data_IF_819469328087
#
_entry.id   IF_819469328087
#
_cell.length_a   1.000
_cell.length_b   1.000
_cell.length_c   1.000
_cell.angle_alpha   90.00
_cell.angle_beta   90.00
_cell.angle_gamma   90.00
#
_symmetry.space_group_name_H-M   'P 1'
#
loop_
_entity.id
_entity.type
_entity.pdbx_description
1 polymer ?
#
# COMPACT_ATOMS: atom_id res chain seq x y z
N UNK A 1 -8.30 78.08 -3.09
CA UNK A 1 -9.12 76.86 -2.85
C UNK A 1 -8.23 76.13 -2.22
N UNK A 2 -8.55 75.33 -1.19
CA UNK A 2 -7.84 73.72 -0.81
C UNK A 2 -9.12 72.54 -0.70
N UNK A 3 -8.65 71.38 -1.13
CA UNK A 3 -9.62 70.39 -1.21
C UNK A 3 -9.05 69.20 -0.31
N UNK A 4 -9.73 69.00 0.65
CA UNK A 4 -9.42 68.15 2.25
C UNK A 4 -9.69 66.85 1.90
N UNK A 5 -11.24 66.50 2.07
CA UNK A 5 -12.16 65.47 1.43
C UNK A 5 -13.07 65.18 -0.06
N UNK A 6 -12.74 64.06 -0.83
CA UNK A 6 -13.87 64.08 -1.50
C UNK A 6 -14.12 62.49 -1.46
N UNK A 7 -15.73 62.46 -1.45
CA UNK A 7 -16.80 61.43 -1.24
C UNK A 7 -17.47 61.24 -2.45
N UNK A 8 -17.48 60.04 -2.95
CA UNK A 8 -18.24 59.82 -3.81
C UNK A 8 -18.99 58.40 -4.06
N UNK A 9 -20.19 58.63 -4.11
CA UNK A 9 -21.30 56.99 -4.04
C UNK A 9 -22.27 57.08 -4.96
N UNK A 10 -22.42 55.59 -5.25
CA UNK A 10 -23.19 55.54 -6.71
C UNK A 10 -23.49 56.67 -7.39
N UNK A 11 -21.65 56.74 -8.02
CA UNK A 11 -21.60 57.44 -9.50
C UNK A 11 -20.95 56.58 -10.35
N UNK A 12 -21.39 56.57 -11.75
CA UNK A 12 -21.40 55.87 -12.80
C UNK A 12 -21.37 54.08 -12.33
N UNK A 13 -19.90 53.58 -12.44
CA UNK A 13 -19.20 52.69 -12.19
C UNK A 13 -19.00 52.76 -10.73
N UNK A 14 -19.00 53.19 -10.23
CA UNK A 14 -18.16 53.38 -8.01
C UNK A 14 -19.32 53.26 -7.51
N UNK A 15 -19.47 51.81 -6.66
CA UNK A 15 -20.54 51.61 -5.27
C UNK A 15 -20.25 53.10 -4.17
N UNK A 16 -18.84 53.04 -3.94
CA UNK A 16 -18.21 54.42 -2.95
C UNK A 16 -16.65 54.23 -3.08
N UNK A 17 -16.32 55.90 -3.05
CA UNK A 17 -14.86 55.84 -2.48
C UNK A 17 -14.63 57.22 -1.85
N UNK A 18 -13.62 57.05 -0.92
CA UNK A 18 -13.04 57.90 -0.57
C UNK A 18 -11.55 58.80 -0.63
N UNK A 19 -11.36 59.86 -0.42
CA UNK A 19 -9.91 60.66 -0.97
C UNK A 19 -10.15 60.97 0.09
N UNK A 20 -8.94 61.18 1.14
CA UNK A 20 -8.31 62.36 2.28
C UNK A 20 -7.41 62.80 1.52
N UNK A 21 -6.87 64.14 0.99
CA UNK A 21 -5.87 64.96 0.54
C UNK A 21 -5.00 65.88 2.02
N UNK A 22 -3.87 65.64 1.52
CA UNK A 22 -2.74 66.07 2.71
C UNK A 22 -2.95 67.42 2.63
N UNK A 23 -2.30 67.70 4.01
CA UNK A 23 -2.28 69.48 4.09
C UNK A 23 -1.27 70.20 3.20
N UNK A 24 -0.42 69.40 2.73
CA UNK A 24 0.40 70.34 1.75
C UNK A 24 1.10 68.69 1.06
N UNK A 25 2.16 69.25 -0.39
CA UNK A 25 2.32 68.51 -1.35
C UNK A 25 1.33 68.14 -2.39
N UNK A 26 2.40 66.80 -2.86
CA UNK A 26 1.47 66.61 -4.98
C UNK A 26 1.34 65.47 -4.18
N UNK A 27 -0.14 65.50 -4.45
CA UNK A 27 -0.83 63.96 -4.68
C UNK A 27 -1.00 63.29 -5.86
N UNK A 28 -0.73 62.25 -6.49
CA UNK A 28 -0.38 61.45 -7.62
C UNK A 28 -1.62 60.37 -7.53
N UNK A 29 -2.83 60.58 -8.41
CA UNK A 29 -3.92 59.56 -8.12
C UNK A 29 -2.97 58.14 -9.54
N UNK A 30 -3.06 57.64 -8.67
CA UNK A 30 -2.64 56.08 -9.86
C UNK A 30 -3.69 55.20 -9.51
N UNK A 31 -3.85 54.41 -10.96
CA UNK A 31 -4.80 53.39 -10.93
C UNK A 31 -4.74 52.65 -12.56
N UNK A 32 -5.39 51.65 -12.25
CA UNK A 32 -5.67 51.21 -14.04
C UNK A 32 -6.70 51.98 -14.80
N UNK A 33 -6.97 51.91 -16.05
CA UNK A 33 -7.64 52.47 -16.96
C UNK A 33 -8.75 52.25 -16.52
N UNK A 34 -9.95 53.18 -16.60
CA UNK A 34 -11.36 52.73 -16.00
C UNK A 34 -11.79 52.76 -14.86
N UNK A 35 -10.52 52.53 -13.33
CA UNK A 35 -10.48 52.81 -12.30
C UNK A 35 -11.26 54.26 -11.37
N UNK A 36 -11.54 54.72 -12.63
CA UNK A 36 -13.05 56.23 -12.70
C UNK A 36 -12.30 57.20 -11.72
N UNK A 37 -10.82 57.53 -11.81
CA UNK A 37 -9.68 58.51 -11.67
C UNK A 37 -10.28 59.61 -12.66
N UNK A 38 -10.48 60.03 -13.75
CA UNK A 38 -11.60 60.89 -14.19
C UNK A 38 -12.59 61.28 -13.86
N UNK A 39 -13.23 60.53 -13.37
CA UNK A 39 -15.03 60.68 -13.05
C UNK A 39 -14.67 61.09 -11.29
N UNK A 40 -13.71 60.74 -10.47
CA UNK A 40 -13.70 61.55 -9.36
C UNK A 40 -13.15 62.92 -9.40
N UNK A 41 -12.39 63.73 -10.31
CA UNK A 41 -12.21 64.85 -10.76
C UNK A 41 -13.26 65.32 -11.33
N UNK A 42 -13.74 64.95 -12.17
CA UNK A 42 -15.43 65.36 -12.78
C UNK A 42 -16.29 65.42 -11.60
N UNK A 43 -16.50 65.05 -10.38
CA UNK A 43 -17.85 64.40 -9.83
C UNK A 43 -17.19 65.85 -9.09
N UNK A 44 -16.68 66.37 -8.70
CA UNK A 44 -15.94 67.58 -7.86
C UNK A 44 -16.40 69.03 -8.75
N UNK A 45 -16.27 68.76 -9.73
CA UNK A 45 -17.01 70.16 -11.34
C UNK A 45 -18.05 69.97 -10.70
N UNK A 46 -19.09 68.76 -11.05
CA UNK A 46 -20.63 68.79 -11.19
C UNK A 46 -20.74 68.85 -9.63
N UNK A 47 -20.46 68.83 -8.30
CA UNK A 47 -20.98 69.40 -7.06
C UNK A 47 -20.69 71.09 -6.84
N UNK A 48 -19.40 71.60 -7.71
CA UNK A 48 -19.69 72.90 -7.97
C UNK A 48 -20.58 73.94 -8.68
N UNK A 49 -20.61 73.36 -9.72
CA UNK A 49 -21.37 73.99 -11.35
C UNK A 49 -22.81 73.63 -11.23
N UNK A 50 -23.36 72.56 -10.86
CA UNK A 50 -24.84 72.77 -10.99
C UNK A 50 -25.51 72.02 -10.19
N UNK A 51 -26.90 72.54 -10.26
CA UNK A 51 -27.89 72.33 -9.73
C UNK A 51 -27.99 70.64 -9.35
N UNK A 52 -28.85 70.36 -8.18
CA UNK A 52 -28.97 68.98 -8.15
C UNK A 52 -29.67 68.65 -8.71
N UNK A 53 -30.68 69.44 -8.87
CA UNK A 53 -32.39 68.89 -10.11
C UNK A 53 -31.66 69.10 -11.46
N UNK A 54 -30.32 69.80 -12.08
CA UNK A 54 -29.95 69.76 -13.57
C UNK A 54 -30.05 69.24 -14.40
N UNK A 55 -30.75 69.06 -16.08
CA UNK A 55 -30.86 68.05 -16.28
C UNK A 55 -30.04 68.56 -17.66
N UNK A 56 -28.85 68.89 -17.52
CA UNK A 56 -27.17 69.46 -18.46
C UNK A 56 -27.00 68.03 -18.21
N UNK A 57 -26.45 67.46 -19.78
CA UNK A 57 -25.89 66.22 -20.57
C UNK A 57 -24.82 65.59 -19.77
N UNK A 58 -23.84 66.62 -18.55
CA UNK A 58 -23.05 65.87 -17.84
C UNK A 58 -23.53 65.13 -16.61
N UNK A 59 -24.71 65.88 -16.40
CA UNK A 59 -25.51 65.33 -15.05
C UNK A 59 -25.89 63.91 -15.43
N UNK A 60 -26.34 64.13 -16.50
CA UNK A 60 -27.28 62.73 -16.81
C UNK A 60 -26.45 61.28 -17.21
N UNK A 61 -25.41 62.01 -17.62
CA UNK A 61 -23.87 61.02 -17.98
C UNK A 61 -23.77 60.43 -16.71
N UNK A 62 -23.83 60.86 -15.36
CA UNK A 62 -23.32 60.60 -13.88
C UNK A 62 -24.09 59.55 -13.07
N UNK A 63 -24.96 58.79 -13.57
CA UNK A 63 -26.18 57.93 -13.42
C UNK A 63 -25.68 56.36 -12.64
N UNK A 64 -25.71 56.07 -11.62
CA UNK A 64 -25.49 54.61 -11.57
C UNK A 64 -25.92 53.75 -12.65
N UNK A 65 -24.84 53.11 -12.76
CA UNK A 65 -24.78 52.29 -13.81
C UNK A 65 -25.77 50.34 -13.54
N UNK A 66 -25.69 50.15 -12.47
CA UNK A 66 -26.14 49.12 -11.28
C UNK A 66 -26.66 49.43 -9.78
N UNK A 67 -27.18 50.66 -9.97
CA UNK A 67 -28.06 50.89 -8.48
C UNK A 67 -29.02 51.86 -8.68
N UNK A 68 -29.98 50.91 -8.29
CA UNK A 68 -31.80 52.06 -8.47
C UNK A 68 -31.76 53.07 -7.31
N UNK A 69 -30.43 53.91 -7.55
CA UNK A 69 -29.99 55.12 -6.32
C UNK A 69 -29.20 56.30 -6.71
N UNK A 70 -29.83 57.29 -6.30
CA UNK A 70 -28.97 59.04 -7.15
C UNK A 70 -27.06 59.07 -6.61
N UNK A 71 -26.90 59.77 -7.48
CA UNK A 71 -25.59 60.22 -7.60
C UNK A 71 -25.35 60.68 -6.57
N UNK A 72 -24.71 60.52 -5.32
CA UNK A 72 -23.56 61.36 -4.43
C UNK A 72 -22.54 62.13 -4.41
N UNK A 73 -21.96 63.16 -4.42
CA UNK A 73 -20.71 63.99 -4.39
C UNK A 73 -20.63 64.62 -3.09
N UNK A 74 -20.13 64.59 -2.26
CA UNK A 74 -19.52 65.15 -1.01
C UNK A 74 -18.08 65.62 -1.15
N UNK A 75 -18.36 66.93 -0.51
CA UNK A 75 -16.06 67.40 -0.54
C UNK A 75 -16.23 68.14 0.72
N UNK A 76 -14.91 68.42 1.08
CA UNK A 76 -14.62 68.98 2.09
C UNK A 76 -13.85 69.96 1.76
N UNK A 77 -14.03 71.43 1.52
CA UNK A 77 -13.28 72.13 0.65
C UNK A 77 -13.02 73.55 2.01
N UNK A 78 -11.94 74.11 1.55
CA UNK A 78 -11.76 75.50 2.38
C UNK A 78 -10.73 76.69 0.97
N UNK A 79 -12.02 77.77 1.20
CA UNK A 79 -11.73 78.53 0.48
C UNK A 79 -11.81 80.41 1.05
N UNK A 80 -10.54 81.05 1.14
CA UNK A 80 -10.27 81.84 1.83
C UNK A 80 -10.51 81.81 3.52
N UNK A 81 -11.85 82.45 3.71
CA UNK A 81 -11.87 82.55 5.69
C UNK A 81 -12.76 81.46 5.91
N UNK A 82 -13.63 80.75 4.55
CA UNK A 82 -14.39 79.41 4.58
C UNK A 82 -14.19 78.19 4.65
N UNK A 83 -14.24 77.32 5.78
CA UNK A 83 -14.07 75.99 5.28
C UNK A 83 -15.89 75.41 5.34
N UNK A 84 -15.89 74.61 4.74
CA UNK A 84 -17.45 73.74 5.02
C UNK A 84 -17.41 72.48 4.35
N UNK A 85 -18.30 71.50 4.36
CA UNK A 85 -18.65 70.44 3.78
C UNK A 85 -19.99 70.63 2.35
N UNK A 86 -19.76 70.35 1.51
CA UNK A 86 -21.18 70.70 0.63
C UNK A 86 -21.18 69.17 -0.09
N UNK A 87 -22.63 68.43 -0.29
CA UNK A 87 -22.83 67.17 -0.50
C UNK A 87 -24.29 68.14 -1.19
N UNK A 88 -24.30 67.07 -2.56
CA UNK A 88 -25.10 66.95 -3.87
C UNK A 88 -25.48 65.46 -3.70
N UNK A 89 -26.72 65.16 -3.98
CA UNK A 89 -27.40 64.10 -5.14
C UNK A 89 -27.87 64.46 -5.64
N UNK A 90 -27.91 63.59 -6.97
CA UNK A 90 -27.97 63.87 -8.13
C UNK A 90 -29.19 62.58 -8.72
N UNK A 91 -30.14 62.90 -9.42
CA UNK A 91 -31.12 61.68 -9.89
C UNK A 91 -32.43 61.87 -9.21
N UNK A 92 -31.59 60.49 -8.18
CA UNK A 92 -32.96 60.10 -7.30
C UNK A 92 -32.95 60.96 -5.94
N UNK A 93 -33.59 61.49 -6.01
CA UNK A 93 -34.30 61.91 -4.57
C UNK A 93 -33.05 63.23 -4.21
N UNK A 94 -33.10 64.57 -5.62
CA UNK A 94 -32.41 65.28 -5.49
C UNK A 94 -32.44 65.96 -4.18
N UNK A 95 -30.99 66.26 -3.47
CA UNK A 95 -30.58 67.20 -2.30
C UNK A 95 -29.07 67.59 -2.42
N UNK A 96 -29.49 69.11 -2.03
CA UNK A 96 -28.00 69.65 -1.69
C UNK A 96 -28.10 70.25 -0.40
N UNK A 97 -26.98 70.06 0.36
CA UNK A 97 -26.64 70.20 1.65
C UNK A 97 -25.10 71.01 1.90
N UNK A 98 -25.44 72.19 2.16
CA UNK A 98 -23.83 72.80 2.96
C UNK A 98 -24.07 72.75 4.21
N UNK A 99 -23.11 72.52 5.28
CA UNK A 99 -22.50 72.69 6.51
C UNK A 99 -20.91 73.49 6.32
N UNK A 100 -21.32 74.83 6.55
CA UNK A 100 -19.98 75.60 7.14
C UNK A 100 -19.56 75.32 8.19
N UNK A 101 -17.99 75.32 8.02
CA UNK A 101 -17.84 75.10 9.71
C UNK A 101 -16.85 76.10 10.14
N UNK A 102 -16.34 76.91 9.28
CA UNK A 102 -16.15 78.13 9.40
C UNK A 102 -16.13 79.37 8.45
N UNK A 103 -16.21 80.45 8.85
CA UNK A 103 -15.57 81.27 10.27
C UNK A 103 -17.16 81.11 11.31
N UNK A 104 -18.25 80.92 10.79
CA UNK A 104 -19.36 80.79 11.72
C UNK A 104 -20.17 79.20 11.00
N UNK A 105 -20.55 78.71 12.07
CA UNK A 105 -21.42 77.18 11.54
C UNK A 105 -22.35 77.62 10.98
N UNK A 106 -22.75 77.33 10.12
CA UNK A 106 -24.07 77.50 9.41
C UNK A 106 -24.23 76.24 8.24
N UNK A 107 -25.72 75.52 8.63
CA UNK A 107 -26.40 74.61 7.67
C UNK A 107 -27.80 75.46 7.17
N UNK A 108 -27.35 74.80 5.56
CA UNK A 108 -28.16 75.33 4.65
C UNK A 108 -28.59 74.05 3.70
N UNK A 109 -29.66 74.14 3.06
CA UNK A 109 -30.03 72.78 1.95
C UNK A 109 -31.20 73.62 0.76
N UNK A 110 -31.05 72.79 -0.44
CA UNK A 110 -31.68 73.26 -1.23
C UNK A 110 -31.01 74.42 -2.17
N UNK A 111 -31.46 74.92 -3.03
CA UNK A 111 -30.96 76.29 -3.51
C UNK A 111 -30.12 76.96 -2.88
N UNK A 112 -30.94 77.45 -1.84
CA UNK A 112 -29.92 78.07 -0.76
C UNK A 112 -28.25 77.71 -0.11
N UNK A 113 -28.55 76.43 -0.57
CA UNK A 113 -26.85 75.55 -0.11
C UNK A 113 -26.11 75.88 -1.43
N UNK A 114 -26.79 76.05 -2.36
CA UNK A 114 -26.02 76.37 -3.61
C UNK A 114 -25.23 77.59 -3.89
N UNK A 115 -26.38 78.20 -3.83
CA UNK A 115 -25.91 79.53 -4.32
C UNK A 115 -25.10 80.11 -3.41
N UNK A 116 -25.35 80.17 -1.52
CA UNK A 116 -24.50 80.52 -0.70
C UNK A 116 -23.12 79.89 -0.96
N UNK A 117 -22.67 78.50 -1.73
CA UNK A 117 -21.45 77.70 -2.06
C UNK A 117 -20.66 78.52 -3.31
N UNK A 118 -22.07 79.23 -4.28
CA UNK A 118 -21.45 79.71 -5.61
C UNK A 118 -21.17 81.15 -5.02
N UNK A 119 -21.94 82.08 -4.28
CA UNK A 119 -21.15 83.49 -3.45
C UNK A 119 -19.89 83.31 -2.78
N UNK A 120 -19.38 82.28 -1.96
CA UNK A 120 -17.64 82.25 -1.36
C UNK A 120 -16.81 81.85 -2.03
N UNK A 121 -17.17 81.09 -3.39
CA UNK A 121 -15.78 81.27 -4.15
C UNK A 121 -16.08 82.15 -5.09
N UNK A 122 -16.93 82.84 -5.63
CA UNK A 122 -16.59 83.89 -6.50
C UNK A 122 -16.01 84.97 -5.81
N UNK A 123 -16.36 85.45 -4.35
CA UNK A 123 -15.53 86.05 -2.99
C UNK A 123 -14.17 85.26 -3.37
N UNK A 124 -13.57 84.20 -2.91
CA UNK A 124 -12.57 83.67 -2.62
C UNK A 124 -11.51 82.73 -3.42
N UNK A 125 -12.15 82.62 -4.91
CA UNK A 125 -11.64 82.10 -6.00
C UNK A 125 -11.51 82.62 -6.88
N UNK A 126 -10.45 82.82 -7.92
CA UNK A 126 -10.13 83.20 -9.33
C UNK A 126 -11.04 82.06 -9.97
N UNK A 127 -12.25 82.06 -10.34
CA UNK A 127 -13.07 81.19 -11.36
C UNK A 127 -12.32 81.00 -12.65
N UNK A 128 -11.39 81.94 -12.98
CA UNK A 128 -11.12 81.83 -14.77
C UNK A 128 -9.77 81.23 -14.18
N UNK A 129 -9.05 81.21 -13.68
CA UNK A 129 -7.72 81.18 -13.12
C UNK A 129 -7.49 79.45 -12.64
N UNK A 130 -9.07 79.02 -12.15
CA UNK A 130 -9.24 77.78 -11.50
C UNK A 130 -9.73 77.16 -12.75
N UNK A 131 -10.22 77.48 -13.57
CA UNK A 131 -10.85 76.79 -14.90
C UNK A 131 -9.80 76.52 -15.66
N UNK A 132 -8.54 77.60 -15.88
CA UNK A 132 -7.30 77.28 -17.02
C UNK A 132 -6.74 76.22 -16.41
N UNK A 133 -6.07 76.19 -14.90
CA UNK A 133 -4.67 75.52 -14.56
C UNK A 133 -5.79 73.73 -14.46
N UNK A 134 -7.11 73.50 -14.47
CA UNK A 134 -7.78 72.30 -14.94
C UNK A 134 -7.98 71.87 -16.47
N UNK A 135 -8.13 72.83 -17.46
CA UNK A 135 -8.37 72.34 -18.49
C UNK A 135 -7.06 71.83 -18.91
N UNK A 136 -5.72 72.66 -18.48
CA UNK A 136 -3.94 72.15 -19.13
C UNK A 136 -4.15 70.52 -18.98
N UNK A 137 -4.93 69.93 -17.76
CA UNK A 137 -5.35 68.09 -17.78
C UNK A 137 -5.90 67.75 -18.82
N UNK A 138 -7.05 68.20 -19.04
CA UNK A 138 -8.18 67.40 -19.85
C UNK A 138 -8.38 67.59 -21.11
N UNK A 139 -7.40 68.21 -22.28
CA UNK A 139 -7.76 68.60 -23.26
C UNK A 139 -6.33 68.66 -24.32
N UNK A 140 -6.51 67.60 -24.74
CA UNK A 140 -5.62 66.79 -26.21
C UNK A 140 -5.01 67.80 -27.16
N UNK A 141 -3.72 68.61 -26.41
CA UNK A 141 -2.89 69.57 -27.71
C UNK A 141 -4.15 70.57 -28.54
N UNK A 142 -4.40 71.07 -28.08
CA UNK A 142 -5.93 72.72 -28.56
C UNK A 142 -4.54 73.57 -27.95
N UNK A 143 -4.24 74.71 -28.55
CA UNK A 143 -3.48 76.03 -27.92
C UNK A 143 -4.71 76.66 -27.22
N UNK A 144 -4.45 76.55 -25.60
CA UNK A 144 -5.30 77.00 -24.87
C UNK A 144 -5.06 78.47 -25.08
N UNK A 145 -6.63 79.25 -24.93
CA UNK A 145 -6.92 81.19 -25.69
C UNK A 145 -6.24 81.47 -24.19
N UNK A 146 -4.97 82.28 -23.40
CA UNK A 146 -5.02 82.28 -21.95
C UNK A 146 -5.62 84.35 -21.82
N UNK A 147 -5.60 84.80 -23.38
CA UNK A 147 -6.03 86.01 -23.02
C UNK A 147 -6.81 86.81 -21.88
N UNK A 148 -6.97 85.92 -21.33
CA UNK A 148 -8.09 86.56 -19.83
C UNK A 148 -7.09 86.73 -18.77
N UNK A 149 -5.54 86.07 -18.90
CA UNK A 149 -5.31 86.31 -17.42
C UNK A 149 -4.38 86.93 -17.23
N UNK A 150 -4.52 88.12 -16.83
CA UNK A 150 -3.82 89.43 -16.69
C UNK A 150 -2.41 89.12 -15.76
N UNK A 151 -2.81 88.24 -14.37
CA UNK A 151 -1.85 88.12 -13.52
C UNK A 151 -0.89 86.89 -14.18
N UNK A 152 -1.22 86.12 -15.03
CA UNK A 152 -0.33 85.38 -15.58
C UNK A 152 0.79 85.59 -16.48
N UNK A 153 -0.19 86.54 -17.28
CA UNK A 153 0.44 87.43 -18.22
C UNK A 153 1.47 88.36 -17.99
N UNK A 154 1.52 88.85 -16.71
CA UNK A 154 2.84 89.61 -16.07
C UNK A 154 3.63 88.97 -15.86
N UNK A 155 3.31 87.67 -15.49
CA UNK A 155 4.34 86.92 -14.18
C UNK A 155 5.51 86.36 -15.69
N UNK A 156 4.55 86.17 -16.99
CA UNK A 156 5.50 85.74 -17.65
C UNK A 156 6.37 86.81 -18.55
N UNK A 157 5.70 88.39 -18.82
CA UNK A 157 6.15 89.44 -19.11
C UNK A 157 7.44 89.34 -18.69
N UNK A 158 7.15 89.11 -16.91
CA UNK A 158 8.26 89.78 -15.97
C UNK A 158 9.83 89.10 -16.22
N UNK A 159 9.10 87.86 -16.61
CA UNK A 159 10.20 86.54 -16.84
C UNK A 159 11.45 86.86 -18.21
N UNK A 160 10.26 87.46 -19.19
CA UNK A 160 10.62 87.21 -20.31
C UNK A 160 11.85 88.46 -20.70
N UNK A 161 11.67 89.76 -19.98
CA UNK A 161 12.51 90.94 -19.69
C UNK A 161 12.27 91.78 -20.77
N UNK A 162 11.83 92.84 -20.36
CA UNK A 162 11.17 94.52 -21.06
C UNK A 162 12.20 95.12 -20.44
N UNK A 163 13.55 95.56 -20.69
CA UNK A 163 14.56 96.61 -20.42
C UNK A 163 14.66 97.71 -19.08
N UNK A 164 15.99 96.48 -18.62
CA UNK A 164 16.94 97.21 -17.75
C UNK A 164 18.54 96.53 -17.78
N UNK A 165 19.18 97.87 -18.56
CA UNK A 165 20.62 97.02 -18.77
C UNK A 165 21.22 96.55 -17.45
N UNK A 166 22.52 95.04 -17.51
CA UNK A 166 23.61 94.63 -16.76
C UNK A 166 24.61 95.31 -16.82
N UNK A 167 25.23 96.26 -16.35
CA UNK A 167 26.55 96.59 -16.03
C UNK A 167 26.85 95.77 -14.90
N UNK A 168 27.60 94.91 -15.02
CA UNK A 168 28.22 93.83 -13.68
C UNK A 168 28.48 92.23 -14.29
N UNK A 169 29.17 91.81 -14.11
CA UNK A 169 29.43 89.75 -14.36
C UNK A 169 28.67 89.36 -13.21
N UNK A 170 27.53 88.66 -13.77
CA UNK A 170 26.66 87.95 -13.06
C UNK A 170 26.23 87.37 -14.65
N UNK A 171 26.34 86.04 -14.49
CA UNK A 171 25.87 85.41 -15.88
C UNK A 171 24.96 84.72 -15.80
N UNK A 172 23.72 85.31 -16.88
CA UNK A 172 22.72 85.57 -17.07
C UNK A 172 21.96 84.02 -15.90
N UNK A 173 20.94 84.07 -15.71
CA UNK A 173 20.64 83.03 -15.01
C UNK A 173 20.44 81.81 -15.92
N UNK A 174 20.53 81.60 -17.20
CA UNK A 174 20.33 80.65 -17.88
C UNK A 174 21.41 80.34 -18.30
N UNK A 175 22.92 80.80 -18.36
CA UNK A 175 24.38 80.32 -18.27
C UNK A 175 24.34 79.15 -17.01
N UNK A 176 24.00 79.83 -15.83
CA UNK A 176 24.31 78.87 -14.27
C UNK A 176 23.29 77.51 -14.92
N UNK A 177 22.18 77.76 -14.99
CA UNK A 177 21.38 76.49 -15.39
C UNK A 177 21.79 75.22 -16.31
N UNK A 178 22.91 76.08 -17.79
CA UNK A 178 23.71 75.09 -18.60
C UNK A 178 24.63 74.61 -17.72
N UNK A 179 25.35 75.46 -17.06
CA UNK A 179 26.41 75.15 -16.66
C UNK A 179 26.25 73.82 -15.60
N UNK A 180 25.13 73.88 -14.39
CA UNK A 180 24.69 72.98 -13.72
C UNK A 180 24.08 71.85 -14.33
N UNK A 181 23.56 72.01 -15.43
CA UNK A 181 22.97 70.90 -16.33
C UNK A 181 23.91 69.79 -16.93
N UNK A 182 25.14 70.26 -17.76
CA UNK A 182 26.03 70.18 -18.32
C UNK A 182 27.16 69.28 -17.12
N UNK A 183 26.91 69.32 -15.78
CA UNK A 183 27.35 68.63 -14.82
C UNK A 183 27.27 67.19 -14.85
N UNK A 184 25.91 66.94 -14.96
CA UNK A 184 24.64 65.88 -14.96
C UNK A 184 24.66 65.44 -16.17
N UNK A 185 24.12 65.68 -17.49
CA UNK A 185 24.23 65.80 -18.94
C UNK A 185 24.67 66.26 -19.66
N UNK A 186 24.94 65.50 -21.15
CA UNK A 186 25.23 66.28 -22.52
C UNK A 186 24.62 66.84 -23.18
N UNK A 187 25.29 67.78 -23.71
CA UNK A 187 23.77 68.91 -24.50
C UNK A 187 23.03 67.95 -24.98
N UNK A 188 23.01 66.45 -25.37
CA UNK A 188 21.93 65.49 -25.91
C UNK A 188 20.72 64.85 -24.85
N UNK A 189 21.14 65.19 -23.75
CA UNK A 189 20.37 64.97 -22.89
C UNK A 189 20.43 63.26 -22.43
N UNK A 190 21.66 62.73 -22.19
CA UNK A 190 22.54 61.61 -21.82
C UNK A 190 23.17 61.63 -20.54
N UNK A 191 22.96 60.79 -19.87
CA UNK A 191 23.69 61.12 -18.17
C UNK A 191 24.97 61.17 -18.52
N UNK A 192 25.66 62.35 -18.09
CA UNK A 192 27.01 62.44 -17.79
C UNK A 192 27.65 62.56 -16.31
N UNK A 193 28.88 63.05 -16.10
CA UNK A 193 29.75 63.16 -14.60
C UNK A 193 28.91 62.53 -13.89
N UNK A 194 28.69 63.18 -12.75
CA UNK A 194 28.36 62.65 -11.21
C UNK A 194 26.70 61.80 -11.44
N UNK A 195 25.43 62.03 -12.46
CA UNK A 195 24.79 61.28 -12.44
C UNK A 195 25.05 60.06 -13.44
N UNK A 196 26.37 59.79 -14.33
CA UNK A 196 26.47 58.92 -14.82
C UNK A 196 27.16 57.72 -14.28
N UNK A 197 27.94 58.78 -12.84
CA UNK A 197 28.36 57.38 -11.98
C UNK A 197 27.85 57.09 -11.09
N UNK A 198 26.71 57.89 -10.37
CA UNK A 198 25.63 57.53 -9.33
C UNK A 198 24.96 55.92 -10.03
N UNK A 199 24.38 56.30 -11.07
CA UNK A 199 23.48 55.40 -11.96
C UNK A 199 24.67 54.53 -11.90
N UNK A 200 25.99 54.12 -12.02
CA UNK A 200 26.61 53.09 -12.57
C UNK A 200 26.69 52.14 -10.83
N UNK A 201 27.12 52.96 -9.92
CA UNK A 201 27.73 52.39 -8.53
C UNK A 201 25.59 52.65 -8.27
N UNK A 202 24.91 52.63 -8.63
CA UNK A 202 23.45 51.76 -8.39
C UNK A 202 23.82 50.34 -8.77
N UNK A 203 23.69 50.50 -10.08
CA UNK A 203 23.64 49.34 -10.98
C UNK A 203 25.24 48.15 -10.40
N UNK A 204 26.17 48.31 -9.76
CA UNK A 204 27.07 47.42 -9.48
C UNK A 204 26.79 47.05 -7.97
N UNK A 205 25.91 48.02 -6.93
CA UNK A 205 25.38 47.62 -5.78
C UNK A 205 24.28 46.96 -5.75
N UNK A 206 23.61 47.35 -7.10
CA UNK A 206 22.38 45.92 -7.04
C UNK A 206 23.07 44.66 -7.35
N UNK A 207 23.91 44.60 -8.20
CA UNK A 207 24.34 43.41 -8.77
C UNK A 207 25.05 42.82 -7.69
N UNK A 208 25.66 43.28 -6.72
CA UNK A 208 25.92 42.66 -5.31
C UNK A 208 25.14 42.19 -4.38
N UNK A 209 24.18 42.93 -4.33
CA UNK A 209 23.06 42.41 -3.21
C UNK A 209 22.30 41.28 -4.31
N UNK A 210 22.02 41.23 -5.43
CA UNK A 210 21.47 39.87 -6.38
C UNK A 210 22.79 39.03 -6.06
N UNK A 211 24.11 39.32 -6.06
CA UNK A 211 24.80 37.91 -5.79
C UNK A 211 25.04 37.83 -4.49
N UNK A 212 24.81 38.48 -3.36
CA UNK A 212 24.74 38.45 -1.60
C UNK A 212 23.73 37.39 -1.45
N UNK A 213 22.75 37.64 -1.77
CA UNK A 213 21.62 36.73 -1.94
C UNK A 213 21.23 35.99 -2.74
N UNK A 214 21.98 35.62 -3.34
CA UNK A 214 22.25 34.33 -4.00
C UNK A 214 23.29 32.92 -3.25
N UNK A 215 24.06 33.61 -2.63
CA UNK A 215 24.95 33.17 -2.09
C UNK A 215 24.52 32.63 -0.51
N UNK A 216 23.78 33.47 0.29
CA UNK A 216 23.14 33.05 1.13
C UNK A 216 21.64 32.53 1.24
N UNK A 217 21.26 32.49 -0.19
CA UNK A 217 20.23 31.48 0.00
C UNK A 217 20.88 29.87 -0.65
N UNK A 218 21.89 29.80 -1.15
CA UNK A 218 22.71 28.93 -1.60
C UNK A 218 22.75 27.85 -0.17
N UNK A 219 24.04 28.43 0.76
CA UNK A 219 23.85 28.32 2.74
C UNK A 219 22.85 27.93 3.05
N UNK A 220 21.39 28.33 2.94
CA UNK A 220 20.24 28.25 3.65
C UNK A 220 19.65 27.24 3.35
N UNK A 221 19.69 26.46 1.63
CA UNK A 221 19.80 25.37 0.78
C UNK A 221 20.59 24.41 1.42
N UNK A 222 22.26 24.86 1.75
CA UNK A 222 22.67 23.33 2.69
C UNK A 222 22.11 23.52 3.90
N UNK A 223 21.85 24.24 4.66
CA UNK A 223 21.45 24.10 6.01
C UNK A 223 20.29 23.05 6.32
N UNK A 224 19.64 23.58 5.48
CA UNK A 224 18.13 22.74 5.44
C UNK A 224 18.66 21.30 5.18
N UNK A 225 18.87 20.74 3.85
CA UNK A 225 19.32 19.87 3.59
C UNK A 225 20.51 19.29 4.58
N UNK A 226 21.29 19.85 5.18
CA UNK A 226 22.12 19.31 6.12
C UNK A 226 21.30 18.83 7.07
N UNK A 227 20.26 19.51 7.90
CA UNK A 227 19.45 19.07 8.68
C UNK A 227 18.85 17.91 8.54
N UNK A 228 18.32 17.70 7.37
CA UNK A 228 17.02 16.74 6.65
C UNK A 228 18.16 15.28 6.92
N UNK A 229 19.17 15.17 6.24
CA UNK A 229 20.16 14.41 6.15
C UNK A 229 20.74 13.81 7.53
N UNK A 230 21.15 14.81 8.71
CA UNK A 230 21.52 14.13 9.77
C UNK A 230 19.97 13.61 10.40
N UNK A 231 18.93 14.28 10.58
CA UNK A 231 17.97 12.91 10.85
C UNK A 231 17.74 12.02 10.04
N UNK A 232 17.92 11.66 9.12
CA UNK A 232 17.52 10.22 8.22
C UNK A 232 18.27 9.48 8.34
N UNK A 233 19.76 9.84 8.73
CA UNK A 233 21.41 9.40 9.57
C UNK A 233 21.04 8.79 10.69
N UNK A 234 20.41 9.86 11.67
CA UNK A 234 19.73 9.14 13.14
C UNK A 234 18.24 7.94 12.69
N UNK A 235 17.61 8.52 11.87
CA UNK A 235 16.35 7.61 12.05
C UNK A 235 17.09 6.18 11.45
N UNK A 236 17.73 6.01 10.35
CA UNK A 236 18.58 4.90 10.02
C UNK A 236 19.35 4.39 10.96
N UNK A 237 20.44 4.91 11.46
CA UNK A 237 20.96 4.40 12.69
C UNK A 237 20.02 3.46 13.77
N UNK A 238 19.03 4.27 14.35
CA UNK A 238 17.74 3.51 15.33
C UNK A 238 17.71 2.04 14.69
N UNK A 239 16.87 2.18 13.24
CA UNK A 239 16.48 1.20 12.27
C UNK A 239 17.57 -0.23 12.19
N UNK A 240 18.91 0.46 11.86
CA UNK A 240 20.05 -0.73 12.33
C UNK A 240 20.35 -1.11 13.28
N UNK A 241 20.39 -0.56 14.58
CA UNK A 241 20.21 -0.95 15.70
C UNK A 241 19.48 -1.29 16.24
N UNK A 242 18.00 -1.44 15.79
CA UNK A 242 17.17 -2.54 16.41
C UNK A 242 16.85 -3.85 15.19
N UNK A 243 17.43 -3.89 13.88
CA UNK A 243 17.46 -5.17 12.94
C UNK A 243 18.81 -5.82 13.42
N UNK A 244 19.77 -5.60 14.11
CA UNK A 244 20.60 -6.02 14.56
C UNK A 244 20.30 -7.37 15.40
N UNK A 245 19.87 -7.24 16.69
CA UNK A 245 19.32 -7.93 17.73
C UNK A 245 18.53 -9.31 16.97
N UNK A 246 17.70 -8.81 16.26
CA UNK A 246 16.42 -9.59 15.30
C UNK A 246 16.93 -10.39 14.01
N UNK A 247 18.31 -9.70 13.94
CA UNK A 247 19.04 -10.82 12.57
C UNK A 247 19.58 -11.98 13.58
N UNK A 248 20.10 -11.60 14.31
CA UNK A 248 20.68 -12.77 15.48
C UNK A 248 20.11 -13.52 16.32
N UNK A 249 18.52 -12.96 16.19
CA UNK A 249 17.99 -14.00 17.19
C UNK A 249 17.20 -14.97 15.83
N UNK A 250 17.09 -14.33 14.63
CA UNK A 250 16.59 -15.42 13.50
C UNK A 250 17.66 -16.52 12.82
N UNK A 251 18.97 -15.81 13.20
CA UNK A 251 19.69 -17.18 12.59
C UNK A 251 19.87 -17.85 13.51
N UNK A 252 20.33 -17.63 14.73
CA UNK A 252 20.13 -18.60 16.32
C UNK A 252 18.52 -19.79 16.08
N UNK A 253 17.84 -19.27 15.98
CA UNK A 253 16.24 -19.95 15.70
C UNK A 253 16.25 -20.50 14.37
N UNK A 254 16.92 -20.17 13.32
CA UNK A 254 17.78 -20.94 12.13
C UNK A 254 18.70 -22.22 12.50
N UNK A 255 19.53 -22.07 13.34
CA UNK A 255 20.58 -23.06 13.63
C UNK A 255 19.68 -24.29 14.38
N UNK A 256 19.13 -23.83 15.31
CA UNK A 256 18.12 -24.46 16.11
C UNK A 256 17.30 -25.60 15.45
N UNK A 257 16.55 -24.60 14.70
CA UNK A 257 15.24 -25.58 13.63
C UNK A 257 16.19 -26.62 13.04
N UNK A 258 17.68 -26.42 12.27
CA UNK A 258 18.26 -27.08 11.62
C UNK A 258 18.61 -28.55 12.16
N UNK A 259 19.00 -27.95 13.64
CA UNK A 259 19.70 -29.08 14.60
C UNK A 259 18.77 -30.26 14.78
N UNK A 260 17.12 -29.49 14.82
CA UNK A 260 16.31 -30.72 15.23
C UNK A 260 15.64 -31.06 14.41
N UNK A 261 15.59 -30.90 13.01
CA UNK A 261 15.33 -31.39 11.75
C UNK A 261 16.27 -32.54 11.42
N UNK A 262 17.66 -32.82 12.14
CA UNK A 262 18.83 -33.47 11.50
C UNK A 262 18.16 -34.72 12.85
N UNK A 263 18.11 -34.36 14.37
CA UNK A 263 17.78 -34.94 15.08
C UNK A 263 16.46 -35.97 15.24
N UNK A 264 15.46 -35.14 14.12
CA UNK A 264 14.07 -35.94 14.02
C UNK A 264 14.64 -37.16 13.00
N UNK A 265 15.66 -36.46 11.85
CA UNK A 265 15.80 -37.53 10.62
C UNK A 265 16.36 -38.51 11.49
N UNK A 266 17.35 -38.15 12.27
CA UNK A 266 18.11 -39.70 12.96
C UNK A 266 17.27 -40.40 13.52
N UNK A 267 16.06 -40.14 14.52
CA UNK A 267 15.55 -40.74 15.47
C UNK A 267 14.58 -41.39 14.25
N UNK A 268 13.97 -40.75 13.10
CA UNK A 268 13.04 -41.14 12.03
C UNK A 268 13.87 -42.68 11.95
N UNK A 269 15.02 -42.51 11.20
CA UNK A 269 15.73 -43.55 11.00
C UNK A 269 16.05 -44.86 11.81
N UNK A 270 16.14 -44.85 13.06
CA UNK A 270 16.29 -45.35 14.39
C UNK A 270 14.80 -46.08 14.24
N UNK A 271 13.65 -45.75 14.81
CA UNK A 271 12.45 -46.17 15.07
C UNK A 271 12.03 -47.04 13.37
N UNK A 272 12.53 -46.71 12.39
CA UNK A 272 12.54 -47.55 11.30
C UNK A 272 13.10 -49.04 11.14
N UNK A 273 14.31 -48.54 11.72
CA UNK A 273 15.55 -49.76 11.87
C UNK A 273 14.85 -50.58 12.75
N UNK A 274 14.43 -49.76 14.15
CA UNK A 274 13.51 -50.74 15.33
C UNK A 274 12.84 -51.43 14.41
N UNK A 275 11.31 -50.77 14.03
CA UNK A 275 10.35 -51.52 13.52
C UNK A 275 10.53 -53.06 12.39
N UNK A 276 11.37 -52.53 11.59
CA UNK A 276 11.85 -53.50 10.99
C UNK A 276 12.48 -54.82 11.79
N UNK A 277 13.24 -54.44 12.59
CA UNK A 277 13.78 -55.78 13.43
C UNK A 277 12.75 -56.19 14.47
N UNK A 278 11.85 -55.50 14.75
CA UNK A 278 10.41 -56.36 15.35
C UNK A 278 9.35 -56.99 14.98
N UNK A 279 9.29 -56.34 12.89
CA UNK A 279 8.77 -57.47 12.22
C UNK A 279 9.67 -58.69 11.96
N UNK A 280 10.80 -58.59 11.36
CA UNK A 280 11.76 -59.38 11.27
C UNK A 280 11.52 -60.68 12.56
N UNK A 281 11.90 -60.35 13.92
CA UNK A 281 11.26 -61.07 15.20
C UNK A 281 10.12 -61.78 14.94
N UNK A 282 8.91 -61.23 14.62
CA UNK A 282 7.65 -61.64 14.71
C UNK A 282 7.84 -62.89 13.97
N UNK A 283 7.87 -62.35 12.44
CA UNK A 283 7.56 -63.20 11.63
C UNK A 283 8.95 -65.00 11.80
N UNK A 284 10.21 -64.46 12.60
CA UNK A 284 10.64 -65.89 12.46
C UNK A 284 10.70 -66.28 13.88
N UNK A 285 9.87 -65.79 14.99
CA UNK A 285 8.98 -66.17 15.92
C UNK A 285 7.85 -67.20 15.16
N UNK A 286 7.14 -66.78 14.54
CA UNK A 286 5.92 -67.36 14.20
C UNK A 286 6.33 -68.46 13.18
N UNK A 287 7.35 -68.32 12.26
CA UNK A 287 8.02 -69.90 11.24
C UNK A 287 8.10 -70.57 12.41
N UNK A 288 8.88 -70.42 13.61
CA UNK A 288 9.61 -71.53 15.06
C UNK A 288 8.82 -71.88 15.31
N UNK A 289 7.17 -71.59 15.62
CA UNK A 289 5.89 -71.92 16.28
C UNK A 289 5.17 -73.10 15.44
N UNK A 290 5.67 -72.95 14.08
CA UNK A 290 4.91 -73.67 12.79
C UNK A 290 6.03 -74.93 12.80
N UNK A 291 6.91 -74.46 12.84
CA UNK A 291 8.44 -75.48 12.70
C UNK A 291 8.09 -76.49 14.31
N UNK A 292 7.61 -76.10 15.55
CA UNK A 292 7.42 -76.40 16.84
C UNK A 292 6.16 -77.66 16.61
N UNK A 293 5.45 -76.76 15.73
CA UNK A 293 4.17 -77.69 15.44
C UNK A 293 4.21 -78.78 14.51
N UNK A 294 4.96 -78.90 13.54
CA UNK A 294 5.01 -79.46 12.63
C UNK A 294 5.85 -81.02 13.12
N UNK A 295 7.15 -80.19 14.13
CA UNK A 295 7.77 -81.62 14.63
C UNK A 295 6.73 -82.45 15.72
N UNK A 296 6.19 -81.91 16.25
CA UNK A 296 5.17 -82.46 17.52
C UNK A 296 3.94 -83.10 16.42
N UNK A 297 3.24 -82.73 15.20
CA UNK A 297 2.82 -83.74 14.42
C UNK A 297 3.19 -84.91 14.06
N UNK A 298 4.98 -84.80 13.56
CA UNK A 298 5.95 -85.78 12.87
C UNK A 298 6.06 -87.12 13.94
N UNK A 299 6.19 -86.04 15.40
CA UNK A 299 6.83 -87.41 16.72
C UNK A 299 5.25 -88.41 16.62
N UNK A 300 3.52 -87.51 16.36
CA UNK A 300 2.69 -87.92 16.72
C UNK A 300 2.52 -89.16 15.60
N UNK A 301 3.00 -88.73 14.69
CA UNK A 301 2.98 -90.14 13.52
C UNK A 301 3.66 -91.15 13.26
N UNK A 302 5.29 -90.44 14.00
CA UNK A 302 5.85 -91.44 14.46
C UNK A 302 5.80 -92.84 15.16
N UNK A 303 5.05 -91.96 16.47
CA UNK A 303 4.50 -93.05 17.52
C UNK A 303 3.27 -93.05 17.19
N UNK A 304 2.68 -93.22 15.68
CA UNK A 304 1.44 -94.07 15.62
C UNK A 304 2.15 -95.16 14.65
N UNK A 305 2.72 -94.57 13.69
CA UNK A 305 3.54 -95.72 13.18
C UNK A 305 4.10 -96.98 13.73
N UNK A 306 4.88 -96.46 14.72
CA UNK A 306 5.16 -97.61 15.26
C UNK A 306 3.98 -98.55 16.17
N UNK A 307 2.98 -97.83 17.00
CA UNK A 307 2.29 -99.03 17.14
C UNK A 307 1.38 -99.54 16.19
N UNK A 308 1.18 -98.96 14.97
CA UNK A 308 0.71 -100.21 13.69
C UNK A 308 1.61 -101.26 13.80
N UNK A 309 2.98 -100.84 13.74
CA UNK A 309 3.73 -101.66 13.53
C UNK A 309 3.97 -102.84 14.33
N UNK A 310 4.05 -102.66 15.56
CA UNK A 310 4.10 -103.47 16.67
C UNK A 310 2.63 -104.48 16.68
N UNK A 311 1.59 -103.90 16.33
CA UNK A 311 0.41 -104.68 16.42
C UNK A 311 0.46 -105.57 14.84
N UNK A 312 1.27 -105.20 14.15
CA UNK A 312 1.80 -105.94 12.41
C UNK A 312 2.30 -107.08 13.34
N UNK A 313 3.79 -107.37 13.74
CA UNK A 313 4.72 -107.78 14.01
C UNK A 313 3.50 -108.87 15.13
N UNK A 314 3.05 -108.22 16.16
CA UNK A 314 2.31 -108.99 17.07
C UNK A 314 0.97 -110.16 16.35
N UNK A 315 0.17 -109.86 14.94
CA UNK A 315 -0.69 -110.06 13.75
C UNK A 315 0.14 -111.36 13.48
N UNK A 316 1.44 -110.65 13.01
CA UNK A 316 2.38 -111.40 12.00
C UNK A 316 2.26 -113.08 12.68
N UNK A 317 2.83 -113.26 14.24
CA UNK A 317 3.57 -114.22 15.28
C UNK A 317 1.88 -115.05 15.81
N UNK A 318 0.89 -114.11 15.87
CA UNK A 318 -0.40 -114.95 15.66
C UNK A 318 -0.75 -115.70 15.29
N UNK A 319 -0.40 -115.31 13.52
CA UNK A 319 -0.81 -115.79 12.30
C UNK A 319 -0.04 -117.35 11.70
N UNK A 320 1.73 -117.12 12.24
CA UNK A 320 2.39 -117.81 12.57
C UNK A 320 2.23 -119.78 13.24
N UNK A 321 1.95 -118.98 14.51
CA UNK A 321 0.95 -119.87 15.71
C UNK A 321 0.42 -120.47 15.42
N UNK A 322 -0.48 -119.88 14.61
CA UNK A 322 -1.92 -120.64 14.15
C UNK A 322 -1.52 -121.64 12.88
N UNK A 323 -0.79 -121.11 12.03
CA UNK A 323 -0.25 -121.81 10.92
C UNK A 323 0.57 -123.05 11.53
N UNK A 324 0.84 -123.03 12.56
CA UNK A 324 1.93 -123.89 13.23
C UNK A 324 1.00 -125.05 14.03
N UNK A 325 0.14 -124.67 14.91
CA UNK A 325 -0.95 -125.09 15.16
C UNK A 325 -2.26 -125.90 14.42
N UNK A 326 -2.20 -125.95 13.17
CA UNK A 326 -2.80 -126.15 12.22
C UNK A 326 -1.75 -127.38 11.51
N UNK A 327 -0.67 -127.12 10.91
CA UNK A 327 0.34 -128.01 10.58
C UNK A 327 0.55 -129.22 11.84
N UNK A 328 0.58 -128.96 13.04
CA UNK A 328 0.35 -129.90 14.61
C UNK A 328 -1.05 -131.13 14.06
N UNK A 329 -2.26 -130.01 13.85
CA UNK A 329 -3.61 -131.02 13.59
C UNK A 329 -3.47 -131.71 12.68
N UNK A 330 -2.51 -131.14 11.04
CA UNK A 330 -2.66 -132.51 10.61
C UNK A 330 -2.24 -133.22 10.47
N UNK A 331 -0.83 -133.34 10.71
CA UNK A 331 0.23 -134.10 11.04
C UNK A 331 -0.66 -135.27 12.64
N UNK A 332 -1.26 -134.92 13.64
CA UNK A 332 -1.89 -135.63 14.09
C UNK A 332 -3.28 -136.43 13.56
N UNK A 333 -3.74 -135.86 12.58
CA UNK A 333 -5.13 -136.14 11.80
C UNK A 333 -4.34 -137.56 11.00
N UNK A 334 -3.52 -137.11 10.42
CA UNK A 334 -2.39 -138.27 9.67
C UNK A 334 -1.92 -139.38 9.83
N UNK A 335 -1.59 -139.34 11.68
CA UNK A 335 -1.29 -140.37 12.14
C UNK A 335 -2.38 -141.35 12.93
N UNK A 336 -3.42 -140.08 13.27
CA UNK A 336 -4.62 -140.86 13.94
C UNK A 336 -5.26 -141.40 12.09
N UNK A 337 -5.21 -141.30 11.39
CA UNK A 337 -6.20 -142.00 9.84
C UNK A 337 -4.83 -143.27 10.26
N UNK A 338 -3.67 -142.90 9.81
CA UNK A 338 -2.72 -144.42 9.64
C UNK A 338 -2.78 -145.71 10.77
N UNK A 339 -2.84 -144.92 12.25
CA UNK A 339 -3.74 -145.89 13.20
C UNK A 339 -4.76 -146.11 13.14
N UNK A 340 -5.82 -145.71 12.01
CA UNK A 340 -7.31 -146.67 12.23
C UNK A 340 -7.09 -147.19 10.83
N UNK A 341 -6.19 -146.84 9.56
CA UNK A 341 -5.78 -147.98 8.56
C UNK A 341 -5.13 -149.18 9.31
N UNK A 342 -4.44 -149.18 9.88
CA UNK A 342 -3.50 -150.91 10.57
C UNK A 342 -4.64 -151.13 11.17
N UNK A 343 -5.52 -150.39 12.35
CA UNK A 343 -6.91 -151.21 13.10
C UNK A 343 -7.42 -151.86 11.85
N UNK A 344 -8.03 -151.14 10.47
CA UNK A 344 -8.99 -151.41 9.92
C UNK A 344 -8.30 -153.06 9.35
N UNK A 345 -7.33 -153.03 8.64
CA UNK A 345 -5.81 -153.57 8.55
C UNK A 345 -6.05 -155.26 9.26
N UNK A 346 -5.82 -154.63 10.55
CA UNK A 346 -5.97 -155.81 11.11
C UNK A 346 -6.85 -156.69 11.61
N UNK A 347 -8.00 -155.58 11.98
CA UNK A 347 -9.78 -156.63 11.88
C UNK A 347 -9.95 -157.26 10.36
N UNK A 348 -9.56 -157.13 9.50
CA UNK A 348 -9.93 -157.63 7.87
C UNK A 348 -8.90 -158.76 8.46
N UNK A 349 -7.73 -158.50 9.04
CA UNK A 349 -6.83 -160.07 8.46
C UNK A 349 -7.41 -161.00 10.00
N UNK A 350 -8.15 -160.45 11.10
CA UNK A 350 -8.68 -161.42 12.17
C UNK A 350 -9.92 -162.12 11.53
N UNK A 351 -10.67 -160.82 10.74
CA UNK A 351 -12.29 -161.30 9.99
C UNK A 351 -11.47 -162.72 9.09
N UNK A 352 -10.36 -161.73 7.98
CA UNK A 352 -10.03 -163.41 7.11
C UNK A 352 -9.54 -164.68 8.03
N UNK A 353 -8.67 -164.30 8.89
CA UNK A 353 -8.57 -165.42 10.06
C UNK A 353 -9.71 -165.95 10.16
N UNK A 354 -11.12 -165.24 10.88
CA UNK A 354 -12.27 -166.19 11.48
C UNK A 354 -12.93 -167.06 10.37
N UNK A 355 -13.05 -166.38 8.92
CA UNK A 355 -13.60 -166.75 7.87
C UNK A 355 -12.67 -168.25 7.39
N UNK A 356 -11.21 -168.38 7.40
CA UNK A 356 -10.45 -169.09 7.28
C UNK A 356 -10.74 -169.90 8.51
N UNK A 357 -11.12 -170.50 9.79
CA UNK A 357 -11.07 -170.98 10.93
C UNK A 357 -12.76 -171.51 10.95
N UNK A 358 -13.86 -170.39 10.19
CA UNK A 358 -15.10 -171.16 10.13
C UNK A 358 -15.34 -172.04 9.13
N UNK A 359 -14.43 -171.60 8.30
CA UNK A 359 -14.13 -172.73 6.96
C UNK A 359 -13.36 -173.70 7.24
N UNK A 360 -12.42 -173.82 8.18
CA UNK A 360 -11.75 -174.96 8.77
C UNK A 360 -12.58 -176.05 9.51
N UNK A 361 -13.24 -175.28 10.25
CA UNK A 361 -14.08 -175.59 11.31
C UNK A 361 -15.98 -176.25 10.95
N UNK A 362 -16.32 -175.68 8.96
CA UNK A 362 -17.35 -176.27 8.04
C UNK A 362 -16.62 -177.72 7.72
N UNK A 363 -15.49 -177.55 7.30
CA UNK A 363 -14.80 -178.73 7.01
C UNK A 363 -13.94 -179.49 7.96
N UNK A 364 -14.70 -179.26 8.78
CA UNK A 364 -13.31 -180.68 10.41
C UNK A 364 -13.80 -181.47 11.19
N UNK A 365 -15.30 -182.14 10.61
CA UNK A 365 -15.63 -183.33 11.59
C UNK A 365 -16.82 -184.65 10.85
N UNK A 366 -15.70 -184.81 9.77
CA UNK A 366 -16.63 -185.78 8.91
C UNK A 366 -15.26 -186.71 8.77
N UNK A 367 -15.14 -188.04 9.90
CA UNK A 367 -14.18 -189.58 9.21
C UNK A 367 -12.81 -189.55 9.04
N UNK A 368 -12.31 -190.28 10.08
CA UNK A 368 -11.00 -190.95 10.13
C UNK A 368 -9.71 -191.10 9.09
N UNK A 369 -8.48 -191.04 9.47
CA UNK A 369 -7.70 -192.20 9.27
C UNK A 369 -6.29 -191.12 9.01
N UNK A 370 -5.07 -191.83 9.77
CA UNK A 370 -3.86 -192.21 9.42
C UNK A 370 -3.06 -190.99 9.71
N UNK A 371 -1.67 -191.23 10.28
CA UNK A 371 -0.38 -190.93 10.76
C UNK A 371 0.83 -190.67 9.80
N UNK A 372 1.97 -190.37 9.44
CA UNK A 372 2.33 -189.36 9.95
C UNK A 372 3.52 -188.82 8.81
N UNK A 373 4.83 -188.59 9.39
CA UNK A 373 5.45 -187.29 10.12
C UNK A 373 6.93 -186.26 9.68
N UNK A 374 7.11 -185.28 10.85
CA UNK A 374 8.48 -184.87 9.65
C UNK A 374 8.96 -183.69 9.71
N UNK A 375 9.86 -182.69 10.29
CA UNK A 375 10.91 -182.36 9.62
C UNK A 375 10.42 -180.62 9.01
N UNK A 376 11.21 -179.39 8.90
CA UNK A 376 12.52 -179.10 10.14
C UNK A 376 13.08 -177.36 9.33
N UNK A 377 13.21 -176.64 10.06
CA UNK A 377 14.61 -175.98 9.48
C UNK A 377 14.08 -174.87 8.89
N UNK A 378 14.51 -173.29 9.15
CA UNK A 378 15.38 -172.33 8.90
C UNK A 378 14.22 -171.06 8.12
N UNK A 379 14.47 -170.05 8.62
CA UNK A 379 15.39 -168.98 8.83
C UNK A 379 15.70 -167.45 8.70
N UNK A 380 16.42 -166.50 9.30
CA UNK A 380 16.35 -165.42 8.06
C UNK A 380 15.58 -164.03 8.23
N UNK A 381 15.54 -162.94 8.85
CA UNK A 381 16.51 -161.58 9.01
C UNK A 381 16.65 -161.23 7.77
N UNK A 382 17.28 -159.85 7.29
CA UNK A 382 16.40 -158.88 8.24
C UNK A 382 16.26 -157.54 7.04
N UNK A 383 16.41 -156.05 8.03
CA UNK A 383 16.59 -154.99 7.30
C UNK A 383 16.33 -153.99 6.75
N UNK A 384 15.71 -152.33 7.18
CA UNK A 384 16.30 -151.40 7.22
C UNK A 384 16.19 -150.46 5.95
N UNK A 385 16.14 -149.55 5.74
CA UNK A 385 15.23 -148.33 5.86
C UNK A 385 15.45 -147.23 4.79
N UNK A 386 14.88 -146.27 5.09
CA UNK A 386 15.08 -144.78 4.53
C UNK A 386 13.86 -143.91 5.43
#
# INVERSE_FOLDING_TARGET
MKLHRLVVTNYRGITHREIAFPDHGVVVVCGANESGKSSMIEALDLLLESKDRSTKKEVKQVKPTNADAGSEVTAEISAGPYRFVYRKRFHKKPETELTVLAPHREQLTGDEAHDRVRAMLAETVDTELWHAQRVLQAASTAAVDLSGCDALSRALDVAAGADVSPSGAEPLLIERIDAEYARYFTATGRPTGEWAAAINELAQADAAVVQCAAAVAEVDERVRRHAELTRRVAELAEQRAAAGPRLVAAQAAADRIAALTNEAREAQLIAAAAAAASAASTTAHAERLSLVADVDAGGAAVAALQAEAHQAVDRQAAATAAVAACDAAVEQAMHALSAAQRRAESARRSLDQIVDREEADRLGLGWTGSTPPGANVIAWMPNWPR
#
